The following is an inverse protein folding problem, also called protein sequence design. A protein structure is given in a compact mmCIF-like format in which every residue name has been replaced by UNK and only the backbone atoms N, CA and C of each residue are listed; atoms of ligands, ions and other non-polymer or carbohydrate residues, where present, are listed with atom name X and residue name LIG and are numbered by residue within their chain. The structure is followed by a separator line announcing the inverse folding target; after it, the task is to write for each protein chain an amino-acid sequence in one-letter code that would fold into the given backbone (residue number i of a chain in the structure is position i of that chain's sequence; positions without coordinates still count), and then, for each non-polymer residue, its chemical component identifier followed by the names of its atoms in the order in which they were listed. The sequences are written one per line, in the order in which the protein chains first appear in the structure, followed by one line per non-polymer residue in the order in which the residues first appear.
data_IF_985845264806
#
_entry.id   IF_985845264806
#
_cell.length_a   1.000
_cell.length_b   1.000
_cell.length_c   1.000
_cell.angle_alpha   90.00
_cell.angle_beta   90.00
_cell.angle_gamma   90.00
#
_symmetry.space_group_name_H-M   'P 1'
#
loop_
_entity.id
_entity.type
_entity.pdbx_description
1 polymer ?
#
# COMPACT_ATOMS: atom_id res chain seq x y z
N UNK A 1 -15.29 9.85 -42.87
CA UNK A 1 -16.04 9.14 -41.83
C UNK A 1 -15.52 10.26 -40.19
N UNK A 2 -16.50 10.65 -39.81
CA UNK A 2 -16.64 11.76 -38.87
C UNK A 2 -15.61 11.31 -37.18
N UNK A 3 -14.23 11.47 -37.31
CA UNK A 3 -14.29 10.89 -35.64
C UNK A 3 -14.75 11.73 -34.86
N UNK A 4 -15.94 11.20 -34.35
CA UNK A 4 -16.75 11.89 -33.26
C UNK A 4 -16.37 11.74 -31.98
N UNK A 5 -15.49 12.66 -31.20
CA UNK A 5 -14.96 12.69 -30.07
C UNK A 5 -14.92 11.72 -28.93
N UNK A 6 -15.02 10.63 -28.67
CA UNK A 6 -15.38 9.23 -28.04
C UNK A 6 -14.20 8.52 -27.67
N UNK A 7 -13.76 7.59 -27.60
CA UNK A 7 -13.05 7.08 -27.40
C UNK A 7 -13.49 6.40 -26.86
N UNK A 8 -13.62 4.37 -26.74
CA UNK A 8 -14.08 3.83 -25.17
C UNK A 8 -12.81 3.22 -24.34
N UNK A 9 -13.31 4.03 -23.18
CA UNK A 9 -12.25 3.83 -22.23
C UNK A 9 -12.28 2.62 -21.97
N UNK A 10 -11.01 2.02 -21.35
CA UNK A 10 -10.33 1.10 -20.92
C UNK A 10 -11.76 1.15 -19.30
N UNK A 11 -12.24 -0.12 -19.27
CA UNK A 11 -13.13 0.01 -18.50
C UNK A 11 -12.32 -0.12 -16.87
N UNK A 12 -12.14 0.70 -16.03
CA UNK A 12 -11.84 1.05 -14.41
C UNK A 12 -12.49 -0.37 -13.42
N UNK A 13 -12.94 -1.05 -13.91
CA UNK A 13 -13.75 -2.24 -13.19
C UNK A 13 -12.80 -3.08 -12.87
N UNK A 14 -12.68 -3.72 -11.40
CA UNK A 14 -11.65 -4.23 -10.48
C UNK A 14 -12.34 -5.39 -10.46
N UNK A 15 -11.36 -6.54 -11.02
CA UNK A 15 -11.24 -8.37 -11.29
C UNK A 15 -10.81 -8.66 -10.07
N UNK A 16 -12.10 -9.05 -9.03
CA UNK A 16 -11.38 -9.69 -7.82
C UNK A 16 -11.23 -10.89 -7.57
N UNK A 17 -11.29 -11.69 -8.85
CA UNK A 17 -10.94 -13.11 -8.96
C UNK A 17 -9.01 -13.02 -9.33
N UNK A 18 -8.54 -12.28 -9.66
CA UNK A 18 -7.12 -11.68 -10.23
C UNK A 18 -6.44 -11.31 -9.32
N UNK A 19 -6.93 -10.44 -8.24
CA UNK A 19 -6.60 -10.34 -6.78
C UNK A 19 -5.10 -11.01 -6.12
N UNK A 20 -3.95 -10.89 -6.62
CA UNK A 20 -3.37 -11.68 -5.25
C UNK A 20 -2.96 -11.44 -3.82
N UNK A 21 -3.94 -12.13 -3.53
CA UNK A 21 -4.00 -12.18 -1.86
C UNK A 21 -2.61 -12.47 -0.77
N UNK A 22 -1.89 -12.94 -1.08
CA UNK A 22 -0.69 -13.41 -0.44
C UNK A 22 0.15 -12.67 0.67
N UNK A 23 0.24 -11.21 -0.04
CA UNK A 23 0.83 -10.34 0.39
C UNK A 23 0.24 -9.82 1.69
N UNK A 24 -0.76 -9.33 1.52
CA UNK A 24 -1.99 -8.81 2.94
C UNK A 24 -2.40 -9.50 3.31
N UNK A 25 -2.35 -11.33 3.48
CA UNK A 25 -2.52 -12.20 4.16
C UNK A 25 -1.44 -12.43 5.60
N UNK A 26 -0.30 -12.20 4.36
CA UNK A 26 0.87 -12.51 5.47
C UNK A 26 0.79 -11.71 6.60
N UNK A 27 0.57 -10.30 5.87
CA UNK A 27 0.48 -8.95 6.54
C UNK A 27 -0.28 -8.94 7.98
N UNK A 28 -1.29 -9.55 7.74
CA UNK A 28 -2.18 -9.63 8.74
C UNK A 28 -1.98 -10.42 9.61
N UNK A 29 -1.87 -11.58 9.20
CA UNK A 29 -1.32 -12.99 10.28
C UNK A 29 -0.53 -12.44 11.00
N UNK A 30 0.75 -11.45 10.63
CA UNK A 30 1.82 -10.82 11.15
C UNK A 30 1.71 -9.57 12.36
N UNK A 31 0.72 -8.96 11.47
CA UNK A 31 0.03 -7.68 12.66
C UNK A 31 -1.58 -7.24 12.04
N UNK A 32 -2.08 -8.25 13.40
CA UNK A 32 -3.57 -8.42 12.80
C UNK A 32 -4.11 -6.73 13.20
N UNK A 33 -3.38 -5.78 13.78
CA UNK A 33 -3.88 -4.48 14.29
C UNK A 33 -4.04 -3.72 12.84
N UNK A 34 -3.37 -4.41 11.37
CA UNK A 34 -3.31 -3.94 10.65
C UNK A 34 -4.76 -3.94 9.38
N UNK A 35 -5.68 -5.03 10.15
CA UNK A 35 -6.99 -5.33 9.28
C UNK A 35 -8.09 -4.13 9.50
N UNK A 36 -7.80 -3.47 11.27
CA UNK A 36 -8.13 -2.58 11.47
C UNK A 36 -8.52 -1.11 10.67
N UNK A 37 -7.18 -0.94 9.98
CA UNK A 37 -6.91 0.09 9.07
C UNK A 37 -8.51 0.73 8.36
N UNK A 38 -8.49 2.19 8.62
CA UNK A 38 -9.88 3.02 7.89
C UNK A 38 -8.98 3.29 6.94
N UNK A 39 -8.02 3.24 6.79
CA UNK A 39 -7.29 4.27 5.07
C UNK A 39 -7.67 6.02 5.61
N UNK A 40 -7.45 6.44 7.03
CA UNK A 40 -7.92 7.95 7.27
C UNK A 40 -6.35 8.66 6.74
N UNK A 41 -5.39 8.32 6.33
CA UNK A 41 -4.26 9.11 6.16
C UNK A 41 -3.51 9.73 6.97
N UNK A 42 -3.62 9.66 8.07
CA UNK A 42 -3.09 10.88 9.37
C UNK A 42 -1.46 10.04 9.10
N UNK A 43 -1.18 8.84 9.09
CA UNK A 43 0.40 8.16 8.69
C UNK A 43 0.89 8.88 7.71
N UNK A 44 -0.05 9.04 6.46
CA UNK A 44 1.08 9.89 5.13
C UNK A 44 1.23 11.55 5.27
N UNK A 45 0.17 11.93 6.31
CA UNK A 45 0.67 13.50 6.69
C UNK A 45 1.77 13.31 7.57
N UNK A 46 1.72 12.44 8.53
CA UNK A 46 2.79 13.16 9.17
C UNK A 46 4.36 13.10 9.15
N UNK A 47 4.27 11.84 7.55
CA UNK A 47 5.60 11.11 7.42
C UNK A 47 6.21 12.10 6.82
N UNK A 48 7.45 12.18 6.98
CA UNK A 48 8.67 12.83 6.75
C UNK A 48 9.28 12.78 5.39
N UNK A 49 9.16 11.59 5.54
CA UNK A 49 9.63 10.64 3.60
C UNK A 49 8.51 11.33 2.60
N UNK A 50 6.79 11.34 3.20
CA UNK A 50 5.92 11.66 2.20
C UNK A 50 5.83 13.51 1.88
N UNK A 51 6.83 14.19 2.58
CA UNK A 51 7.25 15.23 2.75
C UNK A 51 8.09 15.73 1.51
N UNK A 52 9.01 15.23 1.47
CA UNK A 52 10.71 14.85 0.18
C UNK A 52 9.94 14.09 -0.75
N UNK A 53 9.13 13.24 -1.20
CA UNK A 53 9.25 12.11 -2.20
C UNK A 53 7.88 12.00 -2.04
N UNK A 54 7.62 10.90 -2.94
CA UNK A 54 6.05 10.73 -3.77
C UNK A 54 5.84 9.76 -2.35
N UNK A 55 6.51 9.44 -1.17
CA UNK A 55 5.82 7.82 -0.42
C UNK A 55 4.70 8.28 0.06
N UNK A 56 3.62 7.13 0.29
CA UNK A 56 2.22 7.45 0.80
C UNK A 56 1.84 6.34 1.19
N UNK A 57 1.68 5.85 2.68
CA UNK A 57 1.28 4.76 3.56
C UNK A 57 -0.02 4.38 2.99
N UNK A 58 -0.98 6.25 3.09
CA UNK A 58 -2.17 5.24 2.85
C UNK A 58 -2.55 4.91 1.16
N UNK A 59 -1.45 4.92 0.19
CA UNK A 59 -1.98 4.65 -0.82
C UNK A 59 -0.83 3.27 -1.05
N UNK A 60 0.07 2.80 -0.22
CA UNK A 60 0.48 1.32 -0.30
C UNK A 60 -0.66 0.43 0.18
N UNK A 61 -0.96 1.10 0.93
CA UNK A 61 -2.52 0.22 1.85
C UNK A 61 -3.41 -0.62 0.89
N UNK A 62 -4.04 0.83 0.00
CA UNK A 62 -4.42 0.51 -0.91
C UNK A 62 -3.96 -0.70 -1.82
N UNK A 63 -2.80 -0.58 -2.44
CA UNK A 63 -2.43 -1.34 -3.61
C UNK A 63 -1.95 -2.76 -3.14
N UNK A 64 -1.53 -3.11 -1.93
CA UNK A 64 -1.36 -4.33 -1.45
C UNK A 64 -2.67 -4.83 -1.42
N UNK A 65 -3.99 -4.00 -1.06
CA UNK A 65 -5.10 -4.95 -1.10
C UNK A 65 -5.72 -5.09 -2.53
N UNK A 66 -5.30 -4.24 -3.37
CA UNK A 66 -5.58 -4.30 -4.91
C UNK A 66 -4.75 -5.80 -5.59
N UNK A 67 -3.51 -6.09 -4.84
CA UNK A 67 -2.48 -6.51 -5.49
C UNK A 67 -1.65 -6.31 -6.41
N UNK A 68 -1.43 -4.95 -6.26
CA UNK A 68 -0.91 -3.76 -7.35
C UNK A 68 0.61 -3.47 -6.37
N UNK A 69 1.69 -4.72 -7.12
CA UNK A 69 3.17 -4.36 -6.00
C UNK A 69 4.31 -4.05 -7.73
N UNK A 70 3.81 -3.45 -8.82
CA UNK A 70 5.10 -3.07 -9.17
C UNK A 70 5.86 -1.90 -8.77
N UNK A 71 5.34 -0.84 -8.32
CA UNK A 71 6.11 0.44 -8.12
C UNK A 71 6.18 0.33 -6.10
N UNK A 72 5.26 -0.57 -5.40
CA UNK A 72 5.82 -1.05 -4.15
C UNK A 72 6.93 -0.88 -3.49
N UNK A 73 7.97 -1.72 -3.80
CA UNK A 73 9.43 -1.89 -3.61
C UNK A 73 9.63 -0.59 -3.68
N UNK A 74 9.89 0.40 -4.83
CA UNK A 74 10.29 1.39 -4.82
C UNK A 74 10.46 2.66 -3.52
N UNK A 75 8.82 2.80 -3.87
CA UNK A 75 7.87 3.48 -2.50
C UNK A 75 8.75 2.68 -1.26
N UNK A 76 8.32 1.62 -0.97
CA UNK A 76 8.79 0.85 0.66
C UNK A 76 10.35 1.47 0.95
N UNK A 77 11.28 1.44 -0.21
CA UNK A 77 12.71 2.08 0.14
C UNK A 77 12.54 3.16 0.61
N UNK A 78 11.89 4.37 0.35
CA UNK A 78 11.93 5.83 0.60
C UNK A 78 11.46 5.70 2.52
N UNK A 79 10.75 4.52 2.71
CA UNK A 79 11.24 4.73 4.31
C UNK A 79 12.29 5.00 5.21
N UNK A 80 12.45 5.58 6.02
CA UNK A 80 13.17 5.92 7.10
C UNK A 80 13.16 5.48 8.25
N UNK A 81 12.02 4.51 8.65
CA UNK A 81 11.85 3.69 9.73
C UNK A 81 11.56 4.55 11.26
N UNK A 82 11.52 5.77 10.94
CA UNK A 82 11.16 6.83 12.00
C UNK A 82 10.12 6.38 13.04
N UNK A 83 9.06 5.88 12.81
CA UNK A 83 8.23 5.42 13.73
C UNK A 83 6.58 6.48 14.00
N UNK A 84 6.87 8.17 13.17
CA UNK A 84 5.86 8.89 13.47
C UNK A 84 4.58 8.76 12.97
N UNK A 85 4.46 7.62 12.42
CA UNK A 85 3.33 6.90 11.40
C UNK A 85 2.26 6.51 12.71
N UNK A 86 2.90 5.74 13.68
CA UNK A 86 2.57 5.32 14.70
C UNK A 86 1.65 5.80 15.71
N UNK A 87 2.12 6.85 16.23
CA UNK A 87 1.85 7.97 17.30
C UNK A 87 0.64 8.72 16.60
N UNK A 88 0.08 8.78 15.56
CA UNK A 88 -0.61 9.63 15.04
C UNK A 88 -2.23 8.45 14.60
N UNK A 89 -1.57 7.18 14.58
CA UNK A 89 -2.67 6.43 13.65
C UNK A 89 -3.84 6.28 15.32
N UNK A 90 -5.09 6.85 14.62
CA UNK A 90 -6.52 6.89 15.74
C UNK A 90 -7.00 5.29 16.10
N UNK A 91 -6.50 4.46 15.58
CA UNK A 91 -6.72 2.98 15.25
C UNK A 91 -5.30 2.24 16.54
N UNK A 92 -4.25 3.02 16.99
CA UNK A 92 -3.20 2.15 16.91
C UNK A 92 -2.68 1.12 16.39
N UNK A 93 -2.51 1.15 15.00
CA UNK A 93 -1.60 0.40 13.93
C UNK A 93 -0.09 0.88 14.54
N UNK A 94 0.53 -0.44 14.69
CA UNK A 94 1.96 -0.58 14.12
C UNK A 94 2.49 -0.50 12.85
N UNK A 95 2.29 0.54 12.61
CA UNK A 95 2.29 0.93 10.77
C UNK A 95 4.23 0.65 10.49
N UNK A 96 4.79 1.01 11.61
CA UNK A 96 6.55 0.65 11.68
C UNK A 96 6.66 -0.81 11.42
N UNK A 97 6.04 -1.79 11.87
CA UNK A 97 6.05 -3.23 11.87
C UNK A 97 5.84 -3.77 10.41
N UNK A 98 4.22 -3.29 10.08
CA UNK A 98 4.12 -3.27 8.63
C UNK A 98 4.71 -3.15 7.40
N UNK A 99 5.37 -1.91 7.52
CA UNK A 99 6.26 -1.41 6.86
C UNK A 99 7.80 -2.52 6.12
N UNK A 100 7.94 -3.02 7.67
CA UNK A 100 8.73 -4.13 7.58
C UNK A 100 8.76 -5.30 7.20
N UNK A 101 7.10 -5.56 7.53
CA UNK A 101 6.51 -7.27 7.28
C UNK A 101 6.67 -6.77 5.49
N UNK A 102 6.18 -5.75 4.89
CA UNK A 102 5.64 -5.37 3.36
C UNK A 102 7.48 -6.37 2.48
N UNK A 103 8.50 -5.07 3.36
CA UNK A 103 9.65 -5.55 2.38
C UNK A 103 10.25 -7.06 2.86
N UNK A 104 9.49 -7.78 3.96
CA UNK A 104 10.00 -9.01 3.91
C UNK A 104 9.12 -10.34 2.75
N UNK A 105 7.45 -9.54 3.05
CA UNK A 105 6.50 -10.69 2.22
C UNK A 105 7.18 -9.92 0.85
N UNK A 106 7.90 -9.10 0.28
CA UNK A 106 7.86 -8.88 -1.08
C UNK A 106 9.07 -9.97 -1.39
N UNK A 107 10.27 -10.27 -0.38
CA UNK A 107 11.25 -10.73 -0.61
C UNK A 107 11.36 -12.57 -0.83
N UNK A 108 10.66 -12.73 0.95
CA UNK A 108 9.92 -14.04 0.50
C UNK A 108 8.54 -14.92 -0.10
N UNK A 109 8.28 -14.29 -0.98
CA UNK A 109 7.12 -14.64 -1.70
C UNK A 109 7.12 -14.79 -3.34
N UNK A 110 8.38 -14.04 -3.38
CA UNK A 110 8.49 -14.25 -5.20
C UNK A 110 7.59 -13.54 -5.73
N UNK A 111 7.27 -12.41 -4.98
CA UNK A 111 5.88 -11.64 -5.37
C UNK A 111 6.78 -10.44 -7.35
N UNK A 112 6.24 -11.37 -8.28
CA UNK A 112 6.73 -10.69 -9.63
C UNK A 112 6.62 -9.37 -9.91
N UNK A 113 8.07 -8.96 -9.83
CA UNK A 113 7.98 -7.26 -10.29
C UNK A 113 7.39 -7.11 -11.75
#
# INVERSE_FOLDING_TARGET
MNKFGFSTHASRVIDYETIDTKLISYIVENEPSFASCISCGSCTATCSAANLTYFNIRRLNVQIRLGEFEEIQQEIDKCMLCGKCMLVCPRGINTRNVIMLIKRGLTTLEIKK
#
